data_IF_462982376566
#
_entry.id   IF_462982376566
#
_cell.length_a   1.000
_cell.length_b   1.000
_cell.length_c   1.000
_cell.angle_alpha   90.00
_cell.angle_beta   90.00
_cell.angle_gamma   90.00
#
_symmetry.space_group_name_H-M   'P 1'
#
loop_
_entity.id
_entity.type
_entity.pdbx_description
1 polymer ?
#
# COMPACT_ATOMS: atom_id res chain seq x y z
N UNK A 1 9.12 2.63 -16.60
CA UNK A 1 8.78 3.95 -16.79
C UNK A 1 7.84 4.70 -16.52
N UNK A 2 7.44 6.11 -16.36
CA UNK A 2 6.92 6.83 -15.39
C UNK A 2 6.10 7.20 -16.68
N UNK A 3 5.05 7.71 -16.18
CA UNK A 3 3.77 8.17 -16.56
C UNK A 3 4.06 9.30 -17.53
N UNK A 4 4.93 10.37 -17.45
CA UNK A 4 4.88 11.62 -18.03
C UNK A 4 5.53 10.90 -19.76
N UNK A 5 6.77 9.79 -19.23
CA UNK A 5 7.25 9.17 -20.23
C UNK A 5 6.73 8.70 -21.13
N UNK A 6 5.65 7.82 -20.74
CA UNK A 6 4.78 7.04 -21.33
C UNK A 6 3.62 7.99 -22.28
N UNK A 7 3.30 9.43 -21.58
CA UNK A 7 2.51 10.43 -22.43
C UNK A 7 3.66 10.75 -23.56
N UNK A 8 4.66 11.44 -23.22
CA UNK A 8 5.99 11.53 -24.64
C UNK A 8 5.49 10.44 -25.79
N UNK A 9 6.08 9.45 -25.28
CA UNK A 9 6.22 8.38 -26.38
C UNK A 9 4.89 8.39 -27.28
N UNK A 10 3.75 8.43 -26.41
CA UNK A 10 2.23 8.81 -27.09
C UNK A 10 2.47 9.54 -28.52
N UNK A 11 2.64 11.31 -27.63
CA UNK A 11 3.10 12.14 -28.81
C UNK A 11 4.00 12.01 -29.90
N UNK A 12 5.17 11.02 -29.10
CA UNK A 12 6.11 10.85 -30.37
C UNK A 12 5.24 9.99 -31.81
N UNK A 13 4.53 9.37 -31.11
CA UNK A 13 3.90 8.60 -32.35
C UNK A 13 2.46 9.37 -33.02
N UNK A 14 2.39 10.49 -32.79
CA UNK A 14 1.60 11.34 -33.45
C UNK A 14 0.17 11.40 -32.50
N UNK A 15 0.09 11.19 -31.27
CA UNK A 15 -1.49 10.92 -30.31
C UNK A 15 -1.51 12.54 -30.16
N UNK A 16 -2.33 13.22 -30.45
CA UNK A 16 -3.40 14.67 -29.79
C UNK A 16 -3.65 14.00 -28.03
N UNK A 17 -3.96 14.76 -27.68
CA UNK A 17 -4.22 14.97 -25.54
C UNK A 17 -5.34 13.54 -25.64
N UNK A 18 -6.42 13.91 -26.67
CA UNK A 18 -7.59 13.37 -26.81
C UNK A 18 -7.16 11.51 -26.91
N UNK A 19 -6.00 11.32 -27.97
CA UNK A 19 -5.57 9.82 -28.18
C UNK A 19 -4.97 9.28 -26.68
N UNK A 20 -4.31 10.34 -26.35
CA UNK A 20 -3.65 9.90 -25.23
C UNK A 20 -4.35 9.46 -24.15
N UNK A 21 -5.34 10.15 -23.58
CA UNK A 21 -6.12 9.80 -23.23
C UNK A 21 -6.99 8.44 -23.27
N UNK A 22 -7.58 8.63 -24.39
CA UNK A 22 -8.25 6.93 -25.02
C UNK A 22 -7.24 5.78 -24.81
N UNK A 23 -6.04 5.58 -25.33
CA UNK A 23 -5.17 4.51 -25.03
C UNK A 23 -4.88 4.18 -23.61
N UNK A 24 -4.50 5.13 -22.87
CA UNK A 24 -4.64 5.08 -21.70
C UNK A 24 -5.30 4.70 -20.55
N UNK A 25 -6.94 4.95 -20.92
CA UNK A 25 -8.09 4.40 -20.58
C UNK A 25 -8.06 2.98 -21.34
N UNK A 26 -7.62 2.69 -22.36
CA UNK A 26 -7.69 1.17 -23.06
C UNK A 26 -7.01 0.02 -22.40
N UNK A 27 -5.84 0.60 -21.81
CA UNK A 27 -4.46 0.13 -21.71
C UNK A 27 -4.85 -0.19 -19.65
N UNK A 28 -5.42 0.57 -19.39
CA UNK A 28 -5.69 0.43 -17.98
C UNK A 28 -6.92 0.16 -17.29
N UNK A 29 -7.99 0.56 -18.18
CA UNK A 29 -9.58 -0.95 -18.09
C UNK A 29 -9.45 -2.15 -18.72
N UNK A 30 -7.94 -2.64 -19.26
CA UNK A 30 -8.46 -3.72 -20.05
C UNK A 30 -9.34 -3.83 -21.35
N UNK A 31 -8.97 -2.95 -21.93
CA UNK A 31 -10.76 -2.62 -22.89
C UNK A 31 -10.31 -2.82 -23.98
N UNK A 32 -10.59 -3.37 -25.02
CA UNK A 32 -10.25 -3.38 -26.78
C UNK A 32 -10.47 -1.33 -26.71
N UNK A 33 -9.33 -1.17 -27.62
CA UNK A 33 -9.43 0.63 -27.93
C UNK A 33 -11.04 0.69 -29.50
N UNK A 34 -10.97 -0.34 -29.61
CA UNK A 34 -11.69 -0.82 -31.04
C UNK A 34 -12.98 -0.89 -30.21
N UNK A 35 -14.15 -0.35 -30.42
CA UNK A 35 -15.63 -0.64 -30.07
C UNK A 35 -16.79 -0.83 -31.02
N UNK A 36 -17.85 -1.14 -30.51
CA UNK A 36 -19.10 -1.55 -31.67
C UNK A 36 -18.76 -0.64 -32.80
N UNK A 37 -18.86 0.83 -32.49
CA UNK A 37 -18.92 1.70 -33.46
C UNK A 37 -18.14 2.46 -34.15
N UNK A 38 -16.89 2.31 -33.53
CA UNK A 38 -15.49 3.40 -33.94
C UNK A 38 -14.66 2.10 -33.96
N UNK A 39 -13.63 1.86 -35.04
CA UNK A 39 -12.26 1.17 -35.09
C UNK A 39 -11.24 2.38 -34.84
N UNK A 40 -10.18 1.57 -34.37
CA UNK A 40 -9.31 2.14 -33.99
C UNK A 40 -8.40 3.26 -35.44
N UNK A 41 -8.58 2.78 -36.58
CA UNK A 41 -8.39 2.91 -37.59
C UNK A 41 -9.57 4.45 -38.34
N UNK A 42 -10.18 4.61 -37.44
CA UNK A 42 -11.80 5.40 -37.66
C UNK A 42 -10.95 6.95 -37.05
N UNK A 43 -10.34 6.81 -35.84
CA UNK A 43 -10.38 7.80 -35.11
C UNK A 43 -8.86 7.90 -34.34
N UNK A 44 -7.42 7.43 -34.72
CA UNK A 44 -6.47 7.42 -34.59
C UNK A 44 -5.41 7.66 -35.67
N UNK A 45 -4.63 8.69 -35.02
CA UNK A 45 -3.31 9.16 -36.23
C UNK A 45 -2.58 7.26 -36.74
N UNK A 46 -1.97 7.03 -38.24
CA UNK A 46 -2.04 5.96 -38.67
C UNK A 46 -0.45 5.41 -38.04
N UNK A 47 0.31 6.68 -37.65
CA UNK A 47 1.54 6.45 -36.68
C UNK A 47 1.22 6.27 -35.72
N UNK A 48 0.14 6.44 -34.67
CA UNK A 48 -0.16 5.74 -33.31
C UNK A 48 -0.78 4.49 -33.81
N UNK A 49 -1.34 4.28 -34.46
CA UNK A 49 -2.44 3.13 -35.25
C UNK A 49 -0.94 1.59 -35.05
N UNK A 50 -0.07 2.00 -35.62
CA UNK A 50 0.93 1.24 -36.10
C UNK A 50 1.95 0.80 -35.13
N UNK A 51 2.32 2.02 -33.87
CA UNK A 51 3.03 1.73 -32.88
C UNK A 51 2.40 1.32 -31.64
N UNK A 52 1.34 1.18 -31.58
CA UNK A 52 0.35 0.63 -30.69
C UNK A 52 0.87 -0.97 -30.24
N UNK A 53 0.67 -1.57 -31.36
CA UNK A 53 0.70 -3.71 -30.72
C UNK A 53 1.99 -3.28 -29.96
N UNK A 54 3.36 -2.77 -30.26
CA UNK A 54 4.62 -2.35 -29.95
C UNK A 54 4.32 -1.96 -28.56
N UNK A 55 3.95 -1.07 -28.26
CA UNK A 55 3.76 -0.21 -27.00
C UNK A 55 2.89 -0.67 -26.22
N UNK A 56 1.88 -1.78 -26.26
CA UNK A 56 0.81 -2.66 -25.84
C UNK A 56 2.03 -3.92 -25.22
N UNK A 57 2.70 -4.18 -26.19
CA UNK A 57 3.50 -5.59 -25.86
C UNK A 57 4.41 -4.99 -24.63
N UNK A 58 5.08 -3.95 -24.50
CA UNK A 58 6.08 -3.62 -23.56
C UNK A 58 5.26 -3.19 -22.56
N UNK A 59 4.40 -2.22 -22.23
CA UNK A 59 3.38 -2.56 -21.14
C UNK A 59 2.81 -3.68 -20.50
N UNK A 60 2.93 -4.63 -21.52
CA UNK A 60 2.43 -6.02 -20.80
C UNK A 60 3.74 -6.81 -20.44
N UNK A 61 5.03 -6.28 -20.45
CA UNK A 61 6.24 -6.73 -20.65
C UNK A 61 6.59 -6.20 -18.94
N UNK A 62 6.02 -5.15 -18.68
CA UNK A 62 6.39 -4.67 -17.31
C UNK A 62 6.15 -5.19 -16.09
N UNK A 63 5.67 -6.44 -15.61
CA UNK A 63 4.88 -6.93 -14.97
C UNK A 63 4.24 -8.49 -15.20
N UNK A 64 4.36 -9.54 -14.79
CA UNK A 64 3.77 -10.41 -14.96
C UNK A 64 3.24 -11.52 -13.84
N UNK A 65 2.42 -12.15 -13.46
CA UNK A 65 1.88 -12.36 -12.27
C UNK A 65 2.92 -13.79 -12.41
N UNK A 66 3.97 -14.00 -11.47
CA UNK A 66 4.76 -15.35 -11.51
C UNK A 66 4.25 -16.84 -10.73
N UNK A 67 2.95 -16.44 -9.81
CA UNK A 67 2.32 -16.93 -8.88
C UNK A 67 0.54 -16.49 -8.00
N UNK A 68 0.09 -17.23 -7.94
CA UNK A 68 -1.10 -16.67 -7.53
C UNK A 68 -1.98 -17.72 -6.00
N UNK A 69 -2.14 -17.36 -5.10
CA UNK A 69 -2.28 -18.07 -4.25
C UNK A 69 -3.43 -17.50 -3.17
N UNK A 70 -4.45 -18.19 -3.62
CA UNK A 70 -5.87 -18.14 -3.30
C UNK A 70 -5.76 -18.05 -1.70
N UNK A 71 -6.70 -17.33 -1.05
CA UNK A 71 -7.36 -17.19 0.20
C UNK A 71 -8.77 -17.72 0.29
N UNK A 72 -8.79 -18.14 1.54
CA UNK A 72 -9.80 -19.02 2.25
C UNK A 72 -11.29 -17.74 2.26
N UNK A 73 -11.17 -16.49 2.20
CA UNK A 73 -11.18 -15.47 2.32
C UNK A 73 -12.11 -14.45 1.10
N UNK A 74 -11.60 -15.33 -0.17
CA UNK A 74 -11.64 -14.99 -1.59
C UNK A 74 -10.60 -13.83 -1.68
N UNK A 75 -9.73 -13.39 -0.66
CA UNK A 75 -8.61 -13.02 -1.58
C UNK A 75 -7.95 -13.99 -2.20
N UNK A 76 -6.56 -12.84 -2.89
CA UNK A 76 -5.75 -14.11 -3.43
C UNK A 76 -4.19 -13.02 -3.41
N UNK A 77 -2.84 -13.63 -3.15
CA UNK A 77 -1.42 -12.79 -3.05
C UNK A 77 -1.01 -13.31 -4.71
N UNK A 78 -0.74 -12.30 -5.14
CA UNK A 78 -0.35 -12.54 -6.27
C UNK A 78 1.35 -11.93 -6.35
N UNK A 79 2.29 -12.95 -6.64
CA UNK A 79 3.61 -12.15 -6.93
C UNK A 79 3.41 -12.51 -8.10
N UNK A 80 4.23 -11.08 -7.95
CA UNK A 80 4.27 -9.86 -9.80
C UNK A 80 6.14 -9.69 -9.57
N UNK A 81 6.41 -10.48 -10.88
CA UNK A 81 7.99 -10.38 -11.68
C UNK A 81 7.75 -8.89 -12.40
N UNK A 82 8.70 -8.13 -12.12
CA UNK A 82 8.60 -6.98 -12.53
C UNK A 82 9.48 -7.53 -13.94
N UNK A 83 9.53 -6.34 -14.82
CA UNK A 83 10.53 -6.05 -16.33
C UNK A 83 12.79 -6.60 -15.96
N UNK A 84 12.49 -6.16 -14.58
CA UNK A 84 13.85 -6.38 -14.43
C UNK A 84 14.34 -7.69 -13.86
N UNK A 85 13.26 -8.52 -13.65
CA UNK A 85 13.65 -9.46 -12.66
C UNK A 85 13.20 -9.23 -11.00
N UNK A 86 13.12 -8.11 -10.67
CA UNK A 86 12.45 -7.98 -9.44
C UNK A 86 10.89 -8.88 -9.16
N UNK A 87 10.98 -9.17 -7.77
CA UNK A 87 9.59 -9.21 -7.34
C UNK A 87 8.73 -8.15 -6.30
N UNK A 88 7.48 -8.02 -6.72
CA UNK A 88 6.64 -7.44 -5.60
C UNK A 88 5.75 -8.60 -5.34
N UNK A 89 4.43 -8.40 -4.05
CA UNK A 89 3.56 -9.04 -4.16
C UNK A 89 2.25 -7.83 -3.69
N UNK A 90 1.48 -8.26 -4.52
CA UNK A 90 -0.20 -7.81 -4.58
C UNK A 90 -1.13 -8.35 -4.20
N UNK A 91 -2.12 -7.98 -3.75
CA UNK A 91 -3.54 -8.94 -3.23
C UNK A 91 -4.26 -8.47 -3.49
N UNK A 92 -5.31 -9.64 -4.44
CA UNK A 92 -6.52 -9.13 -4.58
C UNK A 92 -7.53 -9.27 -3.36
N UNK A 93 -8.02 -8.15 -3.13
CA UNK A 93 -8.97 -7.91 -1.55
C UNK A 93 -10.38 -8.59 -2.02
N UNK A 94 -11.16 -9.31 -1.18
CA UNK A 94 -12.61 -9.20 -1.32
C UNK A 94 -13.25 -8.06 -1.74
N UNK A 95 -14.36 -8.02 -2.21
CA UNK A 95 -15.32 -6.85 -2.75
C UNK A 95 -14.92 -5.94 -3.62
N UNK A 96 -14.09 -6.33 -4.82
CA UNK A 96 -13.63 -5.54 -6.11
C UNK A 96 -12.12 -4.94 -5.44
N UNK A 97 -11.62 -5.02 -4.94
CA UNK A 97 -10.37 -4.45 -4.45
C UNK A 97 -9.11 -4.88 -4.64
N UNK A 98 -8.07 -4.18 -4.75
CA UNK A 98 -6.60 -4.43 -5.00
C UNK A 98 -5.79 -4.03 -4.17
N UNK A 99 -4.73 -4.77 -3.11
CA UNK A 99 -3.86 -3.86 -2.70
C UNK A 99 -2.32 -4.35 -3.59
N UNK A 100 -2.03 -3.02 -3.68
CA UNK A 100 -0.92 -2.78 -4.35
C UNK A 100 0.63 -2.08 -4.12
N UNK A 101 1.86 -2.63 -4.42
CA UNK A 101 3.22 -2.02 -4.26
C UNK A 101 3.71 -1.18 -4.71
N UNK A 102 4.67 -0.31 -4.10
CA UNK A 102 4.99 1.01 -4.43
C UNK A 102 6.49 1.21 -4.53
N UNK A 103 6.98 -0.09 -4.01
CA UNK A 103 8.47 -0.56 -3.87
C UNK A 103 8.96 -1.50 -3.81
N UNK A 104 10.19 -2.13 -4.11
CA UNK A 104 10.41 -3.76 -3.93
C UNK A 104 11.73 -3.28 -2.35
N UNK A 105 10.77 -3.57 -1.52
CA UNK A 105 11.06 -3.42 -0.20
C UNK A 105 10.63 -2.55 0.40
N UNK A 106 11.33 -1.74 1.70
CA UNK A 106 10.98 -0.37 2.19
C UNK A 106 12.14 0.00 3.19
N UNK A 107 12.08 1.35 2.98
CA UNK A 107 12.90 1.89 3.84
C UNK A 107 12.63 1.72 5.37
N UNK A 108 11.48 2.49 5.63
CA UNK A 108 10.79 2.79 7.15
C UNK A 108 11.40 1.34 8.19
N UNK A 109 11.37 0.46 7.70
CA UNK A 109 11.89 -0.51 8.63
C UNK A 109 10.70 -0.91 9.75
N UNK A 110 9.53 -0.40 9.35
CA UNK A 110 8.39 -1.26 10.56
C UNK A 110 8.95 -2.53 11.22
N UNK A 111 9.09 -2.03 12.73
CA UNK A 111 9.86 -3.90 13.06
C UNK A 111 8.71 -5.03 13.32
N UNK A 112 7.45 -4.74 12.94
CA UNK A 112 6.35 -5.74 12.81
C UNK A 112 5.87 -6.31 11.46
N UNK A 113 6.87 -5.32 10.22
CA UNK A 113 6.86 -5.48 8.94
C UNK A 113 7.72 -6.47 8.49
N UNK A 114 7.10 -7.24 7.29
CA UNK A 114 7.86 -8.27 6.54
C UNK A 114 9.13 -7.21 5.80
N UNK A 115 8.04 -6.43 4.77
CA UNK A 115 9.24 -5.82 3.51
C UNK A 115 9.81 -4.77 4.55
N UNK A 116 9.38 -4.51 5.21
CA UNK A 116 10.98 -3.32 5.90
C UNK A 116 12.27 -4.21 6.34
N UNK A 117 12.42 -5.50 6.22
CA UNK A 117 13.38 -5.98 7.26
C UNK A 117 15.19 -6.37 5.79
N UNK A 118 14.33 -6.30 4.63
CA UNK A 118 15.50 -6.69 3.47
C UNK A 118 15.42 -5.29 3.12
N UNK A 119 15.29 -4.12 3.93
CA UNK A 119 15.54 -2.47 3.47
C UNK A 119 14.84 -2.24 2.17
N UNK A 120 14.96 -0.98 1.53
CA UNK A 120 14.80 -0.92 0.19
C UNK A 120 15.89 -0.91 -0.85
N UNK A 121 15.06 -1.92 -1.82
CA UNK A 121 16.09 -1.85 -3.08
C UNK A 121 15.77 -1.25 -4.21
N UNK A 122 14.67 -0.73 -4.94
CA UNK A 122 14.33 0.45 -5.43
C UNK A 122 12.90 0.99 -5.49
N UNK A 123 12.57 2.02 -5.91
CA UNK A 123 11.30 2.04 -6.01
C UNK A 123 10.77 1.67 -7.34
N UNK A 124 9.62 1.53 -7.44
CA UNK A 124 8.33 1.23 -8.45
C UNK A 124 8.09 2.67 -8.95
N UNK A 125 8.36 2.69 -10.45
CA UNK A 125 7.45 3.36 -11.37
C UNK A 125 5.95 3.64 -11.78
N UNK A 126 5.55 4.73 -11.50
CA UNK A 126 3.77 4.72 -11.92
C UNK A 126 3.45 3.92 -12.96
N UNK A 127 3.32 3.43 -13.90
CA UNK A 127 3.56 2.59 -14.94
C UNK A 127 3.57 1.09 -14.05
N UNK A 128 4.56 0.43 -13.47
CA UNK A 128 4.70 -0.43 -12.65
C UNK A 128 3.48 -0.65 -11.70
N UNK A 129 3.20 0.45 -10.92
CA UNK A 129 2.26 0.03 -10.06
C UNK A 129 0.71 0.55 -10.51
N UNK A 130 0.85 0.97 -12.02
CA UNK A 130 -0.65 0.82 -12.30
C UNK A 130 -0.84 -0.41 -13.49
N UNK A 131 0.51 -0.65 -13.88
CA UNK A 131 0.63 -2.61 -14.22
C UNK A 131 -0.23 -3.08 -13.39
N UNK A 132 0.42 -3.59 -12.03
CA UNK A 132 -0.34 -4.51 -10.73
C UNK A 132 -2.22 -4.53 -11.03
N UNK A 133 -2.51 -3.04 -10.92
CA UNK A 133 -3.86 -2.57 -11.03
C UNK A 133 -4.54 -3.72 -12.21
N UNK A 134 -3.75 -3.81 -13.55
CA UNK A 134 -4.13 -4.12 -15.04
C UNK A 134 -3.97 -5.59 -14.82
N UNK A 135 -2.99 -6.40 -13.95
CA UNK A 135 -2.60 -7.69 -14.35
C UNK A 135 -3.96 -8.02 -12.43
N UNK A 136 -4.45 -7.04 -11.85
CA UNK A 136 -5.72 -7.88 -11.44
C UNK A 136 -6.56 -7.46 -12.00
N UNK A 137 -7.31 -6.60 -12.71
CA UNK A 137 -8.24 -6.65 -13.60
C UNK A 137 -8.53 -7.51 -14.82
N UNK A 138 -7.61 -8.03 -15.24
CA UNK A 138 -7.22 -9.15 -16.12
C UNK A 138 -7.82 -10.79 -15.36
N UNK A 139 -8.56 -10.64 -14.25
CA UNK A 139 -8.85 -11.81 -13.10
C UNK A 139 -10.09 -11.36 -12.52
N UNK A 140 -10.27 -10.33 -12.08
CA UNK A 140 -11.74 -9.90 -11.19
C UNK A 140 -11.89 -8.52 -11.52
N UNK A 141 -13.15 -7.75 -11.54
CA UNK A 141 -13.40 -6.59 -11.48
C UNK A 141 -12.80 -5.63 -10.20
N UNK A 142 -11.85 -4.49 -10.35
CA UNK A 142 -11.19 -3.52 -8.99
C UNK A 142 -11.56 -2.11 -9.45
N UNK A 143 -12.30 -2.09 -8.51
CA UNK A 143 -12.94 -0.86 -7.88
C UNK A 143 -12.74 -0.14 -6.79
N UNK A 144 -11.85 -0.97 -6.40
CA UNK A 144 -10.58 0.23 -5.24
C UNK A 144 -9.29 -0.17 -5.27
N UNK A 145 -8.18 0.29 -5.28
CA UNK A 145 -7.09 0.27 -4.69
C UNK A 145 -6.68 0.89 -3.53
N UNK A 146 -5.62 0.18 -2.74
CA UNK A 146 -4.88 0.27 -1.78
C UNK A 146 -3.46 0.24 -2.09
N UNK A 147 -2.47 1.72 -1.61
CA UNK A 147 -1.19 1.25 -1.73
C UNK A 147 -0.81 0.94 -0.28
N UNK A 148 -1.11 -0.06 0.16
CA UNK A 148 -0.48 -0.96 1.32
C UNK A 148 -0.25 -2.07 1.30
N UNK A 149 0.63 -2.50 -0.16
CA UNK A 149 1.32 -3.40 -0.26
C UNK A 149 2.75 -3.16 0.45
N UNK A 150 4.05 -3.42 -0.64
CA UNK A 150 5.04 -3.38 -0.25
C UNK A 150 5.52 -1.81 -0.17
N UNK A 151 6.05 -1.24 0.41
CA UNK A 151 6.94 0.36 0.43
C UNK A 151 5.82 1.02 0.71
N UNK A 152 6.77 2.01 1.00
CA UNK A 152 5.93 3.52 1.51
C UNK A 152 5.54 4.73 0.99
N UNK A 153 4.45 4.77 0.51
CA UNK A 153 4.34 5.48 -0.75
C UNK A 153 4.40 7.29 -0.92
N UNK A 154 4.79 7.26 0.31
CA UNK A 154 5.29 8.82 0.69
C UNK A 154 6.95 8.92 0.21
N UNK A 155 7.69 7.96 0.14
CA UNK A 155 9.14 7.66 0.02
C UNK A 155 9.09 7.64 -2.08
N UNK A 156 8.20 6.82 -2.37
CA UNK A 156 7.66 7.27 -4.21
C UNK A 156 6.57 7.90 -4.30
N UNK A 157 6.64 9.33 -3.63
CA UNK A 157 5.17 10.22 -3.96
C UNK A 157 4.97 10.76 -5.46
N UNK A 158 6.25 11.16 -6.19
CA UNK A 158 5.91 11.42 -7.17
C UNK A 158 5.39 9.75 -8.20
N UNK A 159 5.56 9.05 -8.53
CA UNK A 159 5.34 7.65 -9.18
C UNK A 159 3.94 7.48 -8.44
N UNK A 160 3.82 7.44 -7.30
CA UNK A 160 2.53 6.97 -6.19
C UNK A 160 1.43 8.15 -6.78
N UNK A 161 1.78 9.32 -6.84
CA UNK A 161 0.79 10.33 -7.15
C UNK A 161 0.39 10.35 -8.93
N UNK A 162 1.40 10.38 -9.70
CA UNK A 162 0.95 10.04 -10.96
C UNK A 162 0.41 8.17 -11.29
N UNK A 163 0.60 7.64 -10.17
CA UNK A 163 -0.52 6.40 -10.88
C UNK A 163 -1.88 6.21 -10.05
N UNK A 164 -2.10 7.19 -9.24
CA UNK A 164 -3.61 8.20 -8.44
C UNK A 164 -4.34 8.53 -9.67
N UNK A 165 -3.86 9.53 -9.67
CA UNK A 165 -3.84 10.22 -11.09
C UNK A 165 -4.39 9.29 -12.16
N UNK A 166 -3.78 8.77 -13.29
CA UNK A 166 -3.88 7.73 -14.08
C UNK A 166 -5.21 6.94 -14.01
N UNK A 167 -5.19 6.20 -12.69
CA UNK A 167 -6.40 5.60 -12.34
C UNK A 167 -7.44 5.95 -11.80
N UNK A 168 -7.82 7.55 -11.11
CA UNK A 168 -8.48 8.45 -11.16
C UNK A 168 -9.38 8.50 -12.31
N UNK A 169 -8.45 9.25 -13.41
CA UNK A 169 -8.95 9.91 -14.83
C UNK A 169 -9.46 9.37 -15.64
N UNK A 170 -8.43 7.95 -15.81
CA UNK A 170 -8.71 6.95 -17.36
C UNK A 170 -8.80 5.49 -16.41
N UNK A 171 -8.67 5.31 -15.49
CA UNK A 171 -8.79 4.01 -14.78
C UNK A 171 -10.43 3.49 -14.40
N UNK A 172 -10.86 5.28 -14.06
CA UNK A 172 -12.66 5.11 -13.88
C UNK A 172 -12.43 4.67 -11.95
N UNK A 173 -12.00 4.92 -11.27
CA UNK A 173 -11.98 4.77 -10.06
C UNK A 173 -12.28 6.15 -9.05
N UNK A 174 -12.85 6.18 -8.32
CA UNK A 174 -13.62 7.22 -7.76
C UNK A 174 -12.45 7.35 -6.45
N UNK A 175 -12.26 8.84 -6.38
CA UNK A 175 -11.04 9.12 -5.75
C UNK A 175 -11.41 8.62 -4.20
N UNK A 176 -12.71 8.29 -3.40
CA UNK A 176 -12.84 8.30 -2.20
C UNK A 176 -12.07 6.06 -2.22
N UNK A 177 -12.14 5.91 -3.18
CA UNK A 177 -11.96 4.27 -3.38
C UNK A 177 -10.13 4.25 -4.13
N UNK A 178 -9.33 5.16 -3.81
CA UNK A 178 -7.95 5.27 -4.18
C UNK A 178 -7.47 5.55 -2.71
N UNK A 179 -6.44 4.71 -2.32
CA UNK A 179 -6.28 4.95 -0.66
C UNK A 179 -5.05 4.86 -0.65
N UNK A 180 -4.39 5.85 -0.17
CA UNK A 180 -3.06 6.52 0.28
C UNK A 180 -2.80 6.35 1.41
N UNK A 181 -1.99 5.14 1.29
CA UNK A 181 -1.33 4.78 2.86
C UNK A 181 -0.12 5.16 3.40
N UNK A 182 0.44 5.98 4.66
CA UNK A 182 1.56 6.57 5.27
C UNK A 182 1.37 6.30 6.62
N UNK A 183 2.94 5.98 6.76
CA UNK A 183 3.40 6.65 8.28
C UNK A 183 3.49 7.84 8.63
N UNK A 184 3.10 9.01 7.57
CA UNK A 184 3.05 10.59 7.70
C UNK A 184 4.66 10.52 7.26
N UNK A 185 4.44 11.69 6.47
CA UNK A 185 4.90 12.93 5.72
C UNK A 185 4.51 14.11 5.31
N UNK A 186 5.24 15.29 5.45
CA UNK A 186 4.52 16.38 5.40
C UNK A 186 4.68 16.85 4.02
N UNK A 187 5.47 16.52 3.00
CA UNK A 187 5.49 16.23 1.76
C UNK A 187 3.91 15.95 0.95
N UNK A 188 3.45 15.36 1.97
CA UNK A 188 1.69 14.13 1.65
C UNK A 188 0.60 15.31 1.77
N UNK A 189 0.98 15.54 3.21
CA UNK A 189 -0.33 16.73 3.47
C UNK A 189 0.08 18.00 2.87
N UNK A 190 0.97 18.52 1.86
CA UNK A 190 1.06 20.05 1.21
C UNK A 190 0.71 19.22 -0.22
N UNK A 191 0.91 18.16 -0.74
CA UNK A 191 0.55 17.95 -2.14
C UNK A 191 -0.73 17.45 -2.40
N UNK A 192 -0.81 16.07 -1.85
CA UNK A 192 -2.03 15.24 -1.97
C UNK A 192 -3.84 16.57 -1.79
N UNK A 193 -3.79 17.72 -0.98
CA UNK A 193 -4.58 18.69 -1.85
C UNK A 193 -4.64 19.49 -2.60
N UNK A 194 -3.92 19.61 -3.37
CA UNK A 194 -3.33 19.87 -4.37
C UNK A 194 -3.66 18.91 -5.94
N UNK A 195 -3.50 17.84 -5.50
CA UNK A 195 -3.68 16.76 -6.72
C UNK A 195 -5.06 16.78 -7.23
N UNK A 196 -5.00 16.78 -8.49
CA UNK A 196 -6.26 16.43 -9.47
C UNK A 196 -6.88 15.48 -8.76
N UNK A 197 -6.72 13.94 -8.44
CA UNK A 197 -7.18 12.77 -7.68
C UNK A 197 -7.02 13.02 -6.19
N UNK A 198 -7.89 13.32 -5.38
CA UNK A 198 -7.67 13.73 -3.90
C UNK A 198 -7.93 12.34 -3.44
N UNK A 199 -7.28 11.03 -3.35
CA UNK A 199 -7.59 10.21 -2.58
C UNK A 199 -7.80 10.26 -1.22
N UNK A 200 -8.54 8.93 -0.49
CA UNK A 200 -8.84 9.15 0.82
C UNK A 200 -7.25 8.58 1.67
N UNK A 201 -6.93 9.19 2.56
CA UNK A 201 -5.76 8.87 3.38
C UNK A 201 -6.14 7.82 4.61
N UNK A 202 -5.32 6.98 4.24
CA UNK A 202 -5.06 5.98 5.86
C UNK A 202 -3.42 6.43 5.79
N UNK A 203 -3.37 6.96 7.62
CA UNK A 203 -2.34 7.08 8.27
C UNK A 203 -2.39 6.03 9.41
N UNK A 204 -0.46 5.30 9.34
CA UNK A 204 0.09 4.62 10.13
C UNK A 204 0.00 5.22 11.82
N UNK A 205 -0.84 5.30 12.49
CA UNK A 205 -0.76 5.45 13.54
C UNK A 205 0.57 4.95 14.42
N UNK A 206 -0.51 3.58 14.84
CA UNK A 206 0.12 2.17 15.57
C UNK A 206 0.35 2.92 17.69
N UNK A 207 0.81 3.79 18.00
CA UNK A 207 1.12 4.33 19.39
C UNK A 207 -0.07 5.93 19.24
N UNK A 208 -0.27 6.05 20.68
CA UNK A 208 -0.37 7.76 20.49
C UNK A 208 1.22 8.11 21.45
N UNK A 209 2.08 7.44 21.77
CA UNK A 209 3.39 7.53 22.37
C UNK A 209 4.22 8.26 21.33
N UNK A 210 5.04 9.25 21.28
CA UNK A 210 5.86 9.34 20.71
C UNK A 210 7.21 8.10 20.28
N UNK A 211 7.75 7.88 21.37
CA UNK A 211 8.74 7.03 21.70
C UNK A 211 8.94 5.99 21.64
N UNK A 212 7.09 5.49 21.57
CA UNK A 212 7.37 3.98 21.23
C UNK A 212 6.70 3.99 19.91
N UNK A 213 6.52 5.11 19.34
CA UNK A 213 6.20 5.38 17.68
C UNK A 213 7.78 5.25 17.14
N UNK A 214 8.66 6.09 17.62
CA UNK A 214 10.30 6.11 16.90
C UNK A 214 10.42 4.33 17.25
N UNK A 215 10.27 3.80 17.98
CA UNK A 215 10.62 2.22 17.72
C UNK A 215 10.37 1.39 17.49
N UNK A 216 8.52 1.74 16.81
CA UNK A 216 7.37 0.30 16.08
C UNK A 216 8.10 1.00 14.90
N UNK A 217 8.68 2.16 14.53
CA UNK A 217 8.54 2.93 12.95
C UNK A 217 9.45 4.02 12.69
N UNK A 218 11.13 3.24 13.05
CA UNK A 218 12.65 3.55 13.47
C UNK A 218 13.12 4.75 12.39
N UNK A 219 12.60 4.51 11.13
CA UNK A 219 13.06 5.30 10.18
C UNK A 219 11.50 6.40 9.28
N UNK A 220 10.11 6.27 10.21
CA UNK A 220 9.53 6.98 9.83
C UNK A 220 9.47 8.97 10.04
N UNK A 221 9.25 9.64 9.50
CA UNK A 221 9.54 11.10 10.20
C UNK A 221 9.13 11.68 11.46
N UNK A 222 10.02 12.27 12.06
CA UNK A 222 9.81 12.63 13.53
C UNK A 222 8.66 13.15 13.73
N UNK A 223 7.88 13.31 13.41
CA UNK A 223 6.37 13.97 13.64
C UNK A 223 5.55 13.80 15.15
N UNK A 224 5.09 13.72 16.20
CA UNK A 224 4.59 13.58 17.05
C UNK A 224 3.14 12.92 16.08
N UNK A 225 2.31 12.23 17.14
CA UNK A 225 1.44 11.84 17.20
C UNK A 225 -0.34 12.32 16.84
N UNK A 226 0.04 13.63 17.64
CA UNK A 226 -1.04 14.49 17.84
C UNK A 226 -1.39 15.63 16.41
N UNK A 227 0.22 15.68 16.05
CA UNK A 227 0.27 16.56 15.19
C UNK A 227 0.09 15.85 13.92
N UNK A 228 0.45 14.57 13.23
CA UNK A 228 -0.02 13.81 12.66
C UNK A 228 -1.76 13.92 12.06
N UNK A 229 -2.10 13.63 13.68
CA UNK A 229 -3.70 13.85 13.32
C UNK A 229 -4.53 15.22 12.85
N UNK A 230 -3.80 16.16 13.35
CA UNK A 230 -4.04 17.53 12.64
C UNK A 230 -3.79 17.73 11.37
N UNK A 231 -2.47 16.90 11.10
CA UNK A 231 -2.56 17.22 9.54
C UNK A 231 -3.54 16.76 9.26
N UNK A 232 -3.86 14.86 9.64
CA UNK A 232 -4.70 14.18 8.73
C UNK A 232 -6.24 15.03 8.64
N UNK A 233 -6.52 15.10 9.94
CA UNK A 233 -7.82 16.05 10.03
C UNK A 233 -8.04 17.24 8.92
N UNK A 234 -7.34 18.18 9.02
CA UNK A 234 -7.20 19.32 7.47
C UNK A 234 -7.08 18.55 6.28
N UNK A 235 -6.78 17.59 6.00
CA UNK A 235 -6.79 16.98 4.99
C UNK A 235 -8.21 16.50 4.57
N UNK A 236 -8.96 15.85 5.66
CA UNK A 236 -10.53 15.25 5.54
C UNK A 236 -11.48 16.17 5.73
N UNK A 237 -11.10 17.49 6.05
CA UNK A 237 -12.30 18.07 6.23
C UNK A 237 -12.24 18.79 4.50
N UNK A 238 -10.87 19.07 3.89
CA UNK A 238 -11.04 19.65 2.46
C UNK A 238 -11.40 18.73 1.75
N UNK A 239 -11.68 17.42 1.86
CA UNK A 239 -12.18 16.23 0.95
C UNK A 239 -13.06 15.82 1.14
N UNK A 240 -13.43 15.93 2.44
CA UNK A 240 -15.11 15.00 2.33
C UNK A 240 -14.76 13.38 2.35
N UNK A 241 -12.84 12.93 3.29
CA UNK A 241 -13.39 11.86 3.68
C UNK A 241 -12.69 11.57 4.76
N UNK A 242 -13.25 10.61 5.64
CA UNK A 242 -12.79 10.68 6.77
C UNK A 242 -11.18 9.93 6.97
N UNK A 243 -10.25 10.29 7.50
CA UNK A 243 -8.97 9.48 7.52
C UNK A 243 -9.01 8.64 8.19
N UNK A 244 -8.08 7.33 7.61
CA UNK A 244 -8.45 6.26 8.73
C UNK A 244 -6.82 5.82 9.22
N UNK A 245 -6.81 5.86 10.20
CA UNK A 245 -5.89 5.51 10.99
C UNK A 245 -5.82 4.05 11.44
N UNK A 246 -4.53 3.65 10.95
CA UNK A 246 -4.16 2.15 11.04
C UNK A 246 -3.41 2.19 12.55
N UNK A 247 -3.77 0.70 12.85
CA UNK A 247 -2.94 0.43 14.01
C UNK A 247 -3.25 -1.32 13.98
N UNK A 248 -1.79 -1.13 14.37
CA UNK A 248 -1.53 -2.65 14.12
C UNK A 248 -1.04 -3.54 15.72
N UNK A 249 -1.99 -4.09 15.90
CA UNK A 249 -2.25 -4.39 17.89
C UNK A 249 -1.54 -5.18 17.96
N UNK A 250 -0.32 -5.02 18.87
CA UNK A 250 1.05 -5.82 19.42
C UNK A 250 0.37 -6.09 21.12
N UNK A 251 0.29 -7.27 21.11
CA UNK A 251 -0.01 -7.72 22.48
C UNK A 251 0.95 -7.27 23.60
N UNK A 252 0.90 -6.46 24.85
CA UNK A 252 1.14 -5.69 25.55
C UNK A 252 2.23 -4.95 25.59
N UNK A 253 2.05 -4.12 24.21
CA UNK A 253 3.02 -2.89 23.42
C UNK A 253 1.77 -1.84 23.53
N UNK A 254 1.31 -2.18 22.25
CA UNK A 254 0.31 -0.96 22.01
C UNK A 254 -1.24 -1.64 22.17
N UNK A 255 -1.76 -2.38 23.05
CA UNK A 255 -2.88 -2.76 23.52
C UNK A 255 -3.55 -2.36 25.15
N UNK A 256 -2.96 -1.20 25.76
CA UNK A 256 -2.91 -1.00 27.11
C UNK A 256 -4.58 -0.11 27.00
N UNK A 257 -4.81 0.21 27.73
CA UNK A 257 -5.48 1.15 28.20
C UNK A 257 -5.57 2.52 28.38
N UNK A 258 -4.21 3.06 28.61
CA UNK A 258 -3.69 4.30 28.11
C UNK A 258 -3.90 4.61 26.85
N UNK A 259 -3.41 3.78 26.25
CA UNK A 259 -3.49 3.99 24.65
C UNK A 259 -4.85 3.85 23.88
N UNK A 260 -6.07 3.48 24.93
CA UNK A 260 -7.63 3.43 25.13
C UNK A 260 -7.84 5.38 24.70
N UNK A 261 -7.35 5.41 26.16
CA UNK A 261 -7.38 7.22 26.56
C UNK A 261 -6.57 7.83 25.41
N UNK A 262 -5.21 7.88 25.17
CA UNK A 262 -4.88 8.22 24.05
C UNK A 262 -5.35 8.70 22.50
N UNK A 263 -5.73 7.43 22.39
CA UNK A 263 -6.80 7.32 21.17
C UNK A 263 -7.66 8.48 21.04
N UNK A 264 -8.66 8.24 22.22
CA UNK A 264 -9.61 8.64 22.55
C UNK A 264 -9.50 10.42 22.37
N UNK A 265 -8.48 10.64 23.35
CA UNK A 265 -8.39 11.92 23.27
C UNK A 265 -8.04 13.26 22.07
N UNK A 266 -6.89 12.10 21.00
CA UNK A 266 -6.31 12.61 19.96
C UNK A 266 -7.56 12.53 18.82
N UNK A 267 -8.44 11.73 18.77
CA UNK A 267 -9.87 11.57 17.67
C UNK A 267 -10.92 11.91 18.57
N UNK A 268 -10.82 12.94 19.43
CA UNK A 268 -12.38 14.10 19.50
C UNK A 268 -12.53 14.80 18.70
N UNK A 269 -13.70 14.67 18.09
CA UNK A 269 -14.33 15.43 17.14
C UNK A 269 -13.31 15.66 15.96
N UNK A 270 -12.65 14.83 15.63
CA UNK A 270 -12.20 14.44 14.38
C UNK A 270 -12.92 13.57 13.51
N UNK A 271 -12.46 13.69 11.68
CA UNK A 271 -13.59 13.06 10.83
C UNK A 271 -12.77 12.19 10.27
N UNK A 272 -12.59 10.95 11.69
CA UNK A 272 -11.48 9.55 11.33
C UNK A 272 -12.68 8.51 11.61
N UNK A 273 -11.18 7.39 11.43
CA UNK A 273 -11.96 5.92 11.21
C UNK A 273 -10.64 5.36 11.76
N UNK A 274 -10.94 4.72 13.01
CA UNK A 274 -9.51 4.09 13.94
C UNK A 274 -10.07 2.53 13.24
N UNK A 275 -9.29 2.12 12.35
CA UNK A 275 -8.77 0.61 12.30
C UNK A 275 -7.95 -0.51 13.06
N UNK A 276 -8.31 -1.01 14.18
CA UNK A 276 -7.65 -2.17 14.79
C UNK A 276 -7.12 -3.18 13.81
N UNK A 277 -6.32 -3.19 14.11
CA UNK A 277 -5.75 -4.61 13.15
C UNK A 277 -4.95 -5.73 13.52
N UNK A 278 -5.38 -6.74 14.27
CA UNK A 278 -4.57 -7.58 15.04
C UNK A 278 -3.39 -8.54 13.73
N UNK A 279 -1.94 -8.34 14.68
CA UNK A 279 -0.85 -8.55 14.42
C UNK A 279 -1.18 -9.72 13.36
N UNK A 280 -0.59 -9.68 12.13
CA UNK A 280 0.10 -10.96 11.26
C UNK A 280 0.86 -12.08 11.63
N UNK A 281 1.09 -12.78 12.29
CA UNK A 281 2.52 -13.15 12.13
C UNK A 281 3.13 -14.05 10.60
N UNK A 282 4.00 -14.26 10.68
CA UNK A 282 4.65 -14.72 9.63
C UNK A 282 5.14 -16.01 10.52
N UNK A 283 4.82 -17.54 9.71
CA UNK A 283 5.15 -18.46 10.42
C UNK A 283 6.95 -18.59 9.85
N UNK A 284 7.98 -19.40 11.11
CA UNK A 284 9.25 -19.95 10.39
C UNK A 284 10.03 -18.76 10.40
N UNK A 285 9.74 -17.44 10.84
CA UNK A 285 10.93 -15.73 10.70
C UNK A 285 11.35 -15.86 12.14
N UNK A 286 12.42 -15.67 12.72
CA UNK A 286 12.80 -15.50 13.66
C UNK A 286 13.20 -13.76 14.03
N UNK A 287 13.14 -13.66 15.15
CA UNK A 287 13.47 -11.92 15.57
C UNK A 287 12.32 -11.07 15.54
N UNK A 288 10.77 -11.63 15.01
CA UNK A 288 9.83 -11.18 15.17
C UNK A 288 8.65 -12.59 16.11
N UNK A 289 9.10 -11.53 18.00
CA UNK A 289 8.72 -11.53 18.93
C UNK A 289 7.18 -11.48 19.54
N UNK A 290 6.45 -10.88 18.23
CA UNK A 290 5.25 -9.65 18.59
C UNK A 290 3.95 -11.18 18.58
N UNK A 291 3.17 -10.77 19.67
CA UNK A 291 2.15 -11.79 19.61
C UNK A 291 0.74 -10.68 19.20
N UNK A 292 -0.15 -11.53 19.16
CA UNK A 292 -1.72 -10.80 18.39
C UNK A 292 -2.22 -11.22 19.76
N UNK A 293 -2.48 -9.81 20.31
CA UNK A 293 -3.48 -9.38 21.41
C UNK A 293 -4.66 -10.68 21.55
N UNK A 294 -5.46 -10.87 22.01
CA UNK A 294 -6.23 -11.85 22.28
C UNK A 294 -7.79 -11.08 21.43
N UNK A 295 -8.58 -12.15 20.87
CA UNK A 295 -9.84 -11.41 20.31
C UNK A 295 -10.66 -11.09 21.14
N UNK A 296 -10.71 -11.13 22.30
CA UNK A 296 -11.30 -10.51 23.19
C UNK A 296 -11.12 -9.51 23.56
N UNK A 297 -9.65 -8.92 23.80
CA UNK A 297 -8.98 -8.01 24.17
C UNK A 297 -8.94 -6.85 23.21
N UNK A 298 -8.51 -7.17 22.33
CA UNK A 298 -9.32 -6.22 20.40
C UNK A 298 -10.83 -5.92 20.40
N UNK A 299 -11.51 -6.97 20.52
CA UNK A 299 -13.16 -6.49 20.69
C UNK A 299 -13.12 -5.37 21.79
N UNK A 300 -12.95 -5.77 23.21
CA UNK A 300 -13.08 -4.55 23.73
C UNK A 300 -12.27 -3.53 23.56
N UNK A 301 -10.82 -3.27 22.82
CA UNK A 301 -10.79 -1.95 22.88
C UNK A 301 -11.46 -1.32 21.92
N UNK A 302 -12.06 -1.93 20.74
CA UNK A 302 -12.84 -1.62 19.63
C UNK A 302 -14.40 -0.98 20.21
N UNK A 303 -14.75 -1.49 21.38
CA UNK A 303 -15.86 -1.55 21.77
C UNK A 303 -15.98 -0.36 22.51
N UNK A 304 -14.63 0.17 23.47
CA UNK A 304 -14.24 1.02 24.26
C UNK A 304 -14.43 2.43 23.48
N UNK A 305 -13.78 2.12 22.64
CA UNK A 305 -13.44 3.58 21.89
C UNK A 305 -14.63 3.85 20.95
N UNK A 306 -15.39 2.87 20.53
CA UNK A 306 -17.04 3.16 20.28
C UNK A 306 -17.82 4.09 21.22
N UNK A 307 -17.58 3.49 22.26
CA UNK A 307 -18.53 4.22 23.49
C UNK A 307 -17.94 5.75 24.00
N UNK A 308 -16.56 5.93 23.65
CA UNK A 308 -15.68 7.08 23.55
C UNK A 308 -15.84 7.85 22.48
N UNK A 309 -16.88 7.73 21.18
CA UNK A 309 -17.64 8.25 20.10
C UNK A 309 -16.00 8.39 19.27
N UNK A 310 -15.57 7.48 19.06
CA UNK A 310 -14.21 7.02 17.90
C UNK A 310 -14.93 6.03 17.32
N UNK A 311 -15.29 6.37 15.76
CA UNK A 311 -15.62 5.58 14.94
C UNK A 311 -14.57 4.48 14.81
N UNK A 312 -15.04 2.88 15.27
CA UNK A 312 -13.45 2.04 15.37
C UNK A 312 -14.33 0.89 14.57
N UNK A 313 -13.68 0.11 13.77
CA UNK A 313 -13.17 -0.94 12.81
C UNK A 313 -12.12 -1.83 13.48
N UNK A 314 -12.81 -3.32 14.10
CA UNK A 314 -11.69 -4.43 14.31
C UNK A 314 -11.83 -4.84 12.70
N UNK A 315 -10.32 -5.12 12.03
CA UNK A 315 -10.50 -5.56 11.04
C UNK A 315 -9.37 -7.04 10.96
N UNK A 316 -10.00 -7.59 10.31
CA UNK A 316 -9.88 -9.04 9.95
C UNK A 316 -8.62 -8.55 8.34
N UNK A 317 -7.29 -8.99 8.60
CA UNK A 317 -6.28 -8.64 7.63
C UNK A 317 -6.91 -9.53 6.45
N UNK A 318 -7.33 -9.35 5.07
CA UNK A 318 -7.69 -10.12 3.89
C UNK A 318 -5.99 -11.46 3.57
N UNK A 319 -6.57 -12.50 2.76
CA UNK A 319 -5.46 -13.41 2.87
C UNK A 319 -4.62 -14.05 3.78
N UNK A 320 -4.40 -13.80 5.56
CA UNK A 320 -3.96 -14.19 6.31
C UNK A 320 -3.09 -15.26 5.76
N UNK A 321 -3.88 -16.46 6.15
CA UNK A 321 -3.68 -17.45 5.72
C UNK A 321 -2.88 -17.83 4.52
N UNK A 322 -2.80 -16.88 3.09
CA UNK A 322 -1.65 -16.84 2.43
C UNK A 322 -0.77 -15.82 2.42
N UNK A 323 -0.30 -15.43 3.55
CA UNK A 323 0.65 -14.58 3.79
C UNK A 323 0.55 -13.01 3.27
N UNK A 324 -0.61 -13.06 2.64
CA UNK A 324 -0.83 -11.64 2.08
C UNK A 324 -2.02 -10.47 2.83
N UNK A 325 -1.66 -10.46 4.34
CA UNK A 325 -2.22 -9.46 5.21
C UNK A 325 -1.22 -8.61 5.37
N UNK A 326 -1.37 -7.55 6.08
CA UNK A 326 -0.78 -6.35 6.44
C UNK A 326 0.49 -6.51 7.30
N UNK A 327 1.31 -6.41 6.41
CA UNK A 327 2.95 -6.79 7.33
C UNK A 327 3.73 -7.44 6.72
N UNK A 328 2.85 -8.97 6.18
CA UNK A 328 3.70 -9.99 5.88
C UNK A 328 3.97 -10.13 4.52
N UNK A 329 3.72 -9.03 3.66
CA UNK A 329 4.56 -9.07 2.12
C UNK A 329 5.83 -8.42 2.52
N UNK A 330 6.36 -9.41 0.97
CA UNK A 330 8.28 -9.69 1.04
C UNK A 330 8.30 -9.39 -0.37
N UNK A 331 9.41 -9.33 -0.73
CA UNK A 331 10.06 -9.46 -2.36
C UNK A 331 11.16 -11.19 -2.20
N UNK A 332 10.10 -11.98 -2.60
CA UNK A 332 10.60 -13.14 -2.97
C UNK A 332 11.29 -13.41 -3.99
N UNK A 333 12.38 -14.30 -3.91
CA UNK A 333 13.33 -14.60 -5.47
C UNK A 333 12.81 -15.74 -5.42
N UNK A 334 13.06 -15.10 -7.31
CA UNK A 334 12.35 -16.61 -8.36
C UNK A 334 13.72 -17.09 -8.50
N UNK A 335 13.12 -18.72 -8.36
CA UNK A 335 13.73 -19.60 -9.18
C UNK A 335 15.09 -20.60 -8.17
N UNK A 336 14.43 -20.35 -7.02
CA UNK A 336 15.07 -21.62 -6.07
C UNK A 336 14.09 -22.33 -5.28
N UNK A 337 14.10 -23.83 -5.35
CA UNK A 337 13.44 -25.08 -4.74
C UNK A 337 14.21 -24.28 -3.31
N UNK A 338 13.32 -22.94 -2.79
CA UNK A 338 14.48 -23.14 -1.01
C UNK A 338 14.78 -24.03 0.19
N UNK A 339 15.65 -24.23 0.20
CA UNK A 339 15.79 -24.82 0.97
C UNK A 339 15.91 -23.78 2.20
N UNK A 340 15.01 -24.26 3.38
CA UNK A 340 15.03 -23.04 4.61
C UNK A 340 16.41 -22.33 5.02
N UNK A 341 17.44 -22.79 4.39
CA UNK A 341 18.65 -22.52 4.91
C UNK A 341 19.13 -21.65 3.64
N UNK A 342 18.46 -21.01 2.49
CA UNK A 342 19.16 -20.20 1.42
C UNK A 342 17.89 -18.35 1.70
N UNK A 343 16.98 -18.32 2.76
CA UNK A 343 16.27 -17.85 3.01
C UNK A 343 17.68 -16.11 3.75
N UNK A 344 18.24 -17.05 4.65
CA UNK A 344 19.25 -16.50 5.30
C UNK A 344 20.61 -15.55 4.74
N UNK A 345 20.61 -16.44 3.81
CA UNK A 345 22.20 -16.21 2.93
C UNK A 345 22.22 -14.92 2.13
N UNK A 346 20.95 -14.78 1.42
CA UNK A 346 21.02 -13.09 0.42
C UNK A 346 20.69 -12.33 1.15
N UNK A 347 21.17 -11.81 2.71
CA UNK A 347 20.81 -11.13 3.41
C UNK A 347 22.10 -10.74 4.25
N UNK A 348 23.35 -10.06 3.76
CA UNK A 348 24.06 -9.68 4.53
C UNK A 348 23.03 -8.53 5.69
N UNK A 349 22.64 -8.40 6.63
CA UNK A 349 22.45 -7.22 7.23
C UNK A 349 23.30 -5.92 7.32
N UNK A 350 22.93 -4.50 6.96
CA UNK A 350 24.33 -3.84 7.40
C UNK A 350 24.46 -3.84 8.57
N UNK A 351 24.97 -4.04 9.61
CA UNK A 351 25.87 -3.97 10.71
C UNK A 351 25.00 -3.43 11.42
N UNK A 352 24.39 -3.84 12.52
CA UNK A 352 23.26 -3.50 13.81
C UNK A 352 25.02 -2.66 14.20
N UNK A 353 24.17 -1.38 14.35
CA UNK A 353 24.57 -0.80 16.14
C UNK A 353 23.60 -1.18 17.11
N UNK A 354 24.89 -1.56 17.86
CA UNK A 354 23.96 -2.19 19.14
C UNK A 354 23.31 -1.21 20.02
N UNK A 355 22.11 -1.73 19.43
CA UNK A 355 20.67 -0.77 20.64
C UNK A 355 20.06 -2.08 20.75
N UNK A 356 20.35 -1.40 22.25
CA UNK A 356 19.48 -3.05 23.39
C UNK A 356 18.31 -3.51 22.70
N UNK A 357 18.47 -4.30 22.76
CA UNK A 357 17.56 -5.46 22.10
C UNK A 357 16.32 -6.08 23.33
N UNK A 358 15.55 -5.62 22.92
CA UNK A 358 14.27 -5.99 23.85
C UNK A 358 14.36 -7.11 24.88
N UNK A 359 15.58 -6.96 26.09
CA UNK A 359 15.99 -7.90 26.85
C UNK A 359 14.64 -8.24 28.04
N UNK A 360 13.77 -9.11 28.02
CA UNK A 360 12.67 -9.10 28.96
C UNK A 360 13.47 -8.77 30.63
N UNK A 361 12.90 -7.21 30.28
CA UNK A 361 12.49 -6.96 32.04
C UNK A 361 10.86 -6.68 32.35
N UNK A 362 10.29 -8.21 33.09
CA UNK A 362 8.74 -6.97 32.63
C UNK A 362 8.78 -6.23 34.21
N UNK A 363 9.69 -5.62 34.54
CA UNK A 363 9.16 -4.87 35.56
C UNK A 363 9.90 -3.36 35.29
N UNK A 364 9.48 -2.49 34.41
CA UNK A 364 9.75 -1.29 34.00
C UNK A 364 9.00 -0.37 33.37
N UNK A 365 7.50 -0.59 33.47
CA UNK A 365 6.23 0.06 33.14
C UNK A 365 5.59 0.88 34.53
N UNK A 366 5.42 2.25 35.04
CA UNK A 366 5.07 3.02 35.96
C UNK A 366 3.66 3.36 35.02
#
# INVERSE_FOLDING_TARGET
MRLPLLRQRLRDLGAAPCHEGRVLRSWVQGRSIDTKRRRAEDFLPLSLRDGLPGLFGELRGLARVHSEHAGEDGSARLLVELADGQTVESVLLPRDGVCVSTQVGCAVGCVFCMTGRAGLLRQLTSVEIVAQVVLARSRRPVKKVVFMGMGEPAHNLDNVLEAIELLGVEGGIGHKNLVFSTVGDRRVFERLPHSTVKPALALSLHTTDAELRRRLLPRAPDIAPAELVELGEAYARRTGYPVQYQWTLLEGINDSDAELDGIARLLAGKYAVMNLIPYNSVEGVDGLDFRRPSWERAAEMARSLHRRGVLTKLRHSAGQDVEGGCGQLRARVLGGVASKNDENNLFQPMRHVPGECFKRDAKVFP
#
